data_IF_699554314670
#
_entry.id   IF_699554314670
#
_cell.length_a   1.000
_cell.length_b   1.000
_cell.length_c   1.000
_cell.angle_alpha   90.00
_cell.angle_beta   90.00
_cell.angle_gamma   90.00
#
_symmetry.space_group_name_H-M   'P 1'
#
loop_
_entity.id
_entity.type
_entity.pdbx_description
1 polymer ?
#
# COMPACT_ATOMS: atom_id res chain seq x y z
N UNK A 1 -6.62 -16.80 8.53
CA UNK A 1 -6.93 -15.22 9.70
C UNK A 1 -5.41 -14.48 9.51
N UNK A 2 -4.18 -14.41 9.88
CA UNK A 2 -3.36 -13.03 10.19
C UNK A 2 -3.29 -13.46 8.78
N UNK A 3 -2.72 -14.51 8.19
CA UNK A 3 -2.48 -14.83 6.47
C UNK A 3 -3.59 -13.93 5.86
N UNK A 4 -4.94 -13.43 6.14
CA UNK A 4 -6.08 -12.59 5.41
C UNK A 4 -5.81 -11.39 5.41
N UNK A 5 -5.20 -10.86 6.80
CA UNK A 5 -4.45 -9.67 6.95
C UNK A 5 -3.54 -8.86 6.43
N UNK A 6 -2.49 -9.82 6.17
CA UNK A 6 -1.11 -9.93 5.52
C UNK A 6 -1.79 -9.77 3.70
N UNK A 7 -2.70 -10.53 3.47
CA UNK A 7 -2.86 -10.96 2.20
C UNK A 7 -3.75 -9.16 2.05
N UNK A 8 -4.77 -8.95 3.05
CA UNK A 8 -5.38 -7.87 2.53
C UNK A 8 -4.69 -6.57 2.56
N UNK A 9 -3.35 -6.35 3.34
CA UNK A 9 -2.62 -5.55 3.77
C UNK A 9 -1.35 -5.23 2.45
N UNK A 10 -0.97 -6.46 1.74
CA UNK A 10 -0.24 -6.76 0.32
C UNK A 10 -1.33 -5.95 -1.05
N UNK A 11 -2.59 -6.54 -1.03
CA UNK A 11 -2.97 -6.43 -1.83
C UNK A 11 -3.71 -4.85 -2.10
N UNK A 12 -4.26 -4.18 -0.81
CA UNK A 12 -5.00 -2.84 -1.08
C UNK A 12 -6.55 -3.43 -1.24
N UNK A 13 -6.56 -4.68 -1.10
CA UNK A 13 -8.00 -4.82 -1.32
C UNK A 13 -9.54 -4.82 -0.36
N UNK A 14 -10.54 -4.30 -0.79
CA UNK A 14 -11.75 -4.53 0.58
C UNK A 14 -11.38 -5.31 1.18
N UNK A 15 -11.90 -5.20 2.30
CA UNK A 15 -12.01 -5.75 4.14
C UNK A 15 -13.29 -6.92 3.22
N UNK A 16 -14.64 -6.49 2.83
CA UNK A 16 -15.58 -7.60 2.45
C UNK A 16 -15.23 -8.74 1.14
N UNK A 17 -13.89 -8.58 0.76
CA UNK A 17 -13.38 -9.11 -0.80
C UNK A 17 -12.27 -10.36 -0.49
N UNK A 18 -12.07 -10.64 0.52
CA UNK A 18 -11.27 -11.91 0.56
C UNK A 18 -11.16 -13.02 0.12
N UNK A 19 -10.52 -13.79 -0.38
CA UNK A 19 -10.17 -15.51 -0.86
C UNK A 19 -10.49 -16.35 0.53
N UNK A 20 -11.99 -17.11 0.01
CA UNK A 20 -12.37 -17.94 1.20
C UNK A 20 -11.66 -18.63 1.53
N UNK A 21 -10.36 -18.95 1.31
CA UNK A 21 -9.35 -19.80 2.03
C UNK A 21 -8.95 -18.81 3.40
N UNK A 22 -8.82 -17.53 3.64
CA UNK A 22 -9.08 -16.90 4.81
C UNK A 22 -9.92 -16.47 5.65
N UNK A 23 -10.93 -17.41 5.35
CA UNK A 23 -12.15 -17.72 5.99
C UNK A 23 -12.54 -16.03 6.13
N UNK A 24 -13.94 -16.11 6.90
CA UNK A 24 -15.06 -14.79 7.21
C UNK A 24 -14.24 -13.61 7.20
N UNK A 25 -14.84 -12.53 6.40
CA UNK A 25 -13.92 -10.98 6.53
C UNK A 25 -14.52 -10.51 7.82
N UNK A 26 -15.58 -10.40 8.37
CA UNK A 26 -15.81 -9.81 9.65
C UNK A 26 -14.44 -10.08 10.49
N UNK A 27 -14.52 -11.72 10.63
CA UNK A 27 -13.75 -12.57 11.73
C UNK A 27 -12.02 -11.90 11.56
N UNK A 28 -11.22 -11.98 10.05
CA UNK A 28 -9.95 -10.83 9.73
C UNK A 28 -10.04 -10.02 10.16
N UNK A 29 -10.81 -8.62 9.79
CA UNK A 29 -11.23 -7.46 9.83
C UNK A 29 -11.30 -7.23 11.83
N UNK A 30 -11.95 -7.73 12.47
CA UNK A 30 -12.57 -7.82 13.64
C UNK A 30 -11.18 -7.87 14.66
N UNK A 31 -10.26 -8.93 14.10
CA UNK A 31 -8.91 -9.49 14.43
C UNK A 31 -8.19 -8.10 14.37
N UNK A 32 -8.09 -7.93 12.94
CA UNK A 32 -6.80 -6.47 12.72
C UNK A 32 -7.24 -5.41 13.36
N UNK A 33 -8.72 -5.23 13.60
CA UNK A 33 -9.30 -3.80 13.76
C UNK A 33 -8.81 -3.66 15.82
N UNK A 34 -9.33 -4.80 16.38
CA UNK A 34 -8.54 -5.27 17.63
C UNK A 34 -7.31 -5.08 18.04
N UNK A 35 -5.88 -5.51 17.11
CA UNK A 35 -4.57 -5.50 17.17
C UNK A 35 -4.09 -4.19 17.36
N UNK A 36 -4.44 -3.61 15.97
CA UNK A 36 -4.41 -2.16 15.84
C UNK A 36 -4.76 -1.16 17.17
N UNK A 37 -5.55 -1.62 17.92
CA UNK A 37 -6.27 -0.57 19.36
C UNK A 37 -5.39 -1.46 20.15
N UNK A 38 -5.01 -2.33 20.60
CA UNK A 38 -4.22 -2.93 21.88
C UNK A 38 -2.70 -2.95 21.42
N UNK A 39 -2.67 -2.17 20.26
CA UNK A 39 -0.71 -1.98 20.03
C UNK A 39 -0.09 -3.29 19.92
N UNK A 40 -0.95 -4.65 19.66
CA UNK A 40 -0.42 -5.72 19.08
C UNK A 40 0.27 -5.96 17.96
N UNK A 41 0.29 -5.00 16.88
CA UNK A 41 0.79 -4.80 15.45
C UNK A 41 2.23 -3.95 16.23
N UNK A 42 2.68 -3.11 16.61
CA UNK A 42 3.63 -2.46 17.20
C UNK A 42 4.69 -3.90 18.28
N UNK A 43 4.02 -4.30 18.82
CA UNK A 43 4.79 -5.59 19.82
C UNK A 43 5.33 -6.63 18.40
N UNK A 44 4.79 -7.00 17.66
CA UNK A 44 4.82 -8.14 17.05
C UNK A 44 6.05 -7.54 16.06
N UNK A 45 6.15 -5.92 15.44
CA UNK A 45 7.29 -5.21 15.02
C UNK A 45 8.41 -5.40 15.48
N UNK A 46 8.17 -4.79 16.89
CA UNK A 46 9.57 -4.54 17.78
C UNK A 46 10.30 -6.15 18.10
N UNK A 47 9.41 -7.41 18.14
CA UNK A 47 9.39 -8.38 18.43
C UNK A 47 10.64 -8.94 16.85
N UNK A 48 9.75 -8.57 16.00
CA UNK A 48 10.87 -9.09 14.71
C UNK A 48 11.91 -8.14 14.41
N UNK A 49 12.24 -7.10 14.88
CA UNK A 49 13.35 -6.06 14.91
C UNK A 49 14.22 -6.44 15.75
N UNK A 50 14.49 -7.06 16.99
CA UNK A 50 15.38 -7.50 18.10
C UNK A 50 16.61 -8.23 16.95
N UNK A 51 17.69 -7.70 17.29
CA UNK A 51 18.28 -7.66 16.93
C UNK A 51 19.44 -7.74 15.04
N UNK A 52 18.46 -6.61 14.75
CA UNK A 52 18.47 -6.03 13.20
C UNK A 52 18.82 -4.66 13.59
N UNK A 53 17.89 -3.34 13.98
CA UNK A 53 17.68 -2.57 14.17
C UNK A 53 17.96 -1.47 15.23
N UNK A 54 18.23 -2.43 16.23
CA UNK A 54 18.79 -1.74 17.71
C UNK A 54 19.48 -0.60 17.96
N UNK A 55 19.93 -0.04 17.10
CA UNK A 55 20.77 0.98 16.88
C UNK A 55 20.30 1.54 15.87
N UNK A 56 19.16 1.95 15.11
CA UNK A 56 19.03 2.78 14.25
C UNK A 56 17.72 3.32 14.81
N UNK A 57 17.26 2.78 15.94
CA UNK A 57 16.13 3.72 17.41
C UNK A 57 14.59 3.21 16.15
N UNK A 58 13.50 3.43 16.87
CA UNK A 58 12.34 3.23 16.36
C UNK A 58 11.67 4.60 15.60
N UNK A 59 12.24 5.92 14.86
CA UNK A 59 11.98 5.91 14.40
C UNK A 59 12.55 5.82 12.67
N UNK A 60 13.45 5.21 12.63
CA UNK A 60 13.93 4.36 11.24
C UNK A 60 12.66 3.23 10.81
N UNK A 61 11.11 3.29 11.32
CA UNK A 61 10.41 2.41 10.75
C UNK A 61 9.73 3.20 9.35
N UNK A 62 10.30 2.52 7.95
CA UNK A 62 9.75 2.86 6.92
C UNK A 62 9.13 1.43 6.25
N UNK A 63 7.34 1.69 6.23
CA UNK A 63 6.75 0.93 5.33
C UNK A 63 6.95 1.43 3.73
N UNK A 64 7.31 0.35 3.12
CA UNK A 64 7.46 0.44 1.50
C UNK A 64 6.97 -0.69 0.90
N UNK A 65 5.47 0.13 0.45
CA UNK A 65 4.64 -0.23 -0.51
C UNK A 65 4.97 0.03 -1.78
N UNK A 66 4.94 -0.78 -2.76
CA UNK A 66 4.75 -0.61 -4.89
C UNK A 66 3.89 -0.44 -5.32
N UNK A 67 3.33 0.48 -5.66
CA UNK A 67 2.28 -0.06 -6.66
C UNK A 67 2.85 0.34 -8.45
N UNK A 68 2.31 -0.56 -8.79
CA UNK A 68 2.40 -0.21 -10.54
C UNK A 68 0.93 -0.31 -10.67
N UNK A 69 0.43 0.81 -11.28
CA UNK A 69 -0.79 1.29 -12.26
C UNK A 69 -0.36 1.73 -13.40
N UNK A 70 -0.70 0.81 -14.30
CA UNK A 70 -0.69 1.12 -16.05
C UNK A 70 -1.53 2.28 -16.32
N UNK A 71 -0.69 2.91 -16.58
CA UNK A 71 -1.75 4.08 -17.38
C UNK A 71 -1.67 3.63 -18.56
N UNK A 72 -3.29 4.51 -18.76
CA UNK A 72 -4.01 4.37 -20.07
C UNK A 72 -3.62 4.75 -21.31
N UNK A 73 -3.66 4.59 -21.88
CA UNK A 73 -2.94 4.36 -23.43
C UNK A 73 -2.97 5.98 -23.74
N UNK A 74 -3.84 6.76 -23.50
CA UNK A 74 -4.23 8.46 -23.74
C UNK A 74 -4.00 9.48 -22.42
N UNK A 75 -3.21 8.81 -21.22
CA UNK A 75 -2.58 9.63 -20.39
C UNK A 75 -1.60 10.46 -21.02
N UNK A 76 -0.77 9.96 -21.99
CA UNK A 76 0.36 10.61 -22.31
C UNK A 76 0.24 12.19 -22.62
N UNK A 77 0.12 13.52 -21.70
CA UNK A 77 -0.25 14.61 -21.88
C UNK A 77 -0.04 15.18 -23.73
N UNK A 78 -0.19 16.26 -23.55
CA UNK A 78 0.08 17.17 -24.73
C UNK A 78 1.76 17.51 -24.80
N UNK A 79 2.06 17.26 -26.02
CA UNK A 79 3.96 17.44 -25.83
C UNK A 79 4.05 18.60 -25.69
N UNK A 80 4.98 18.89 -25.40
CA UNK A 80 5.70 20.37 -24.81
C UNK A 80 6.43 20.98 -25.86
N UNK A 81 6.50 19.69 -27.12
CA UNK A 81 6.71 21.07 -28.21
C UNK A 81 5.90 21.56 -28.88
N UNK A 82 5.61 22.78 -29.20
CA UNK A 82 4.58 23.00 -30.03
C UNK A 82 4.24 22.21 -31.26
N UNK A 83 3.27 21.55 -32.03
CA UNK A 83 2.98 21.08 -33.49
C UNK A 83 3.66 22.19 -34.39
N UNK A 84 4.64 21.44 -35.24
CA UNK A 84 5.48 22.23 -36.17
C UNK A 84 4.79 23.16 -37.40
N UNK A 85 3.42 22.63 -37.39
CA UNK A 85 2.47 22.47 -38.30
C UNK A 85 1.56 24.17 -38.06
N UNK A 86 1.89 24.93 -36.85
CA UNK A 86 1.10 26.06 -36.41
C UNK A 86 1.43 27.12 -36.82
N UNK A 87 0.80 27.92 -37.54
CA UNK A 87 1.75 29.59 -38.21
C UNK A 87 1.72 29.83 -37.35
N UNK A 88 3.35 30.58 -37.33
CA UNK A 88 3.62 31.88 -36.33
C UNK A 88 2.89 32.75 -36.48
N UNK A 89 2.16 33.19 -36.46
CA UNK A 89 0.94 34.23 -36.60
C UNK A 89 0.33 34.79 -36.16
N UNK A 90 -0.35 34.23 -35.20
CA UNK A 90 -1.80 34.87 -33.90
C UNK A 90 -1.21 34.52 -32.66
N UNK A 91 -0.78 35.69 -32.66
CA UNK A 91 0.00 36.48 -31.48
C UNK A 91 -0.31 37.94 -31.49
#
# INVERSE_FOLDING_TARGET
>A
MINGILWRTRTGSPWRDPPECYGRWETVYGRHRRWSIDGTWEKILDQLRAGCDETEGGDWTTSVDSTVNRAHQHVAGAPHAAAADVPKGWT
#
